data_IF_011022500284
#
_entry.id   IF_011022500284
#
_cell.length_a   1.000
_cell.length_b   1.000
_cell.length_c   1.000
_cell.angle_alpha   90.00
_cell.angle_beta   90.00
_cell.angle_gamma   90.00
#
_symmetry.space_group_name_H-M   'P 1'
#
loop_
_entity.id
_entity.type
_entity.pdbx_description
1 polymer ?
#
# COMPACT_ATOMS: atom_id res chain seq x y z
N UNK A 1 -33.66 -76.05 32.33
CA UNK A 1 -32.24 -76.29 32.68
C UNK A 1 -31.28 -74.87 32.96
N UNK A 2 -31.03 -74.10 34.13
CA UNK A 2 -30.47 -73.02 34.17
C UNK A 2 -29.11 -73.47 34.00
N UNK A 3 -28.31 -72.65 32.76
CA UNK A 3 -27.20 -72.70 33.12
C UNK A 3 -26.34 -71.49 33.64
N UNK A 4 -25.98 -71.28 34.98
CA UNK A 4 -24.91 -70.32 35.77
C UNK A 4 -23.88 -70.03 34.76
N UNK A 5 -23.87 -68.86 34.21
CA UNK A 5 -22.07 -68.54 34.36
C UNK A 5 -21.61 -67.72 35.10
N UNK A 6 -20.43 -67.78 35.75
CA UNK A 6 -20.06 -67.41 36.71
C UNK A 6 -19.37 -65.89 36.86
N UNK A 7 -19.76 -64.75 37.59
CA UNK A 7 -19.23 -63.64 37.42
C UNK A 7 -17.45 -63.53 38.10
N UNK A 8 -16.48 -62.80 36.74
CA UNK A 8 -15.28 -62.80 36.89
C UNK A 8 -15.27 -61.29 37.39
N UNK A 9 -14.86 -61.03 38.59
CA UNK A 9 -14.10 -59.95 39.12
C UNK A 9 -13.44 -59.29 38.50
N UNK A 10 -13.56 -58.28 38.04
CA UNK A 10 -12.36 -57.72 37.57
C UNK A 10 -11.53 -56.57 38.47
N UNK A 11 -10.85 -56.91 39.07
CA UNK A 11 -10.31 -56.01 40.21
C UNK A 11 -9.43 -54.99 39.46
N UNK A 12 -10.18 -53.70 39.19
CA UNK A 12 -9.92 -52.26 38.66
C UNK A 12 -8.72 -52.05 39.66
N UNK A 13 -7.35 -52.02 39.56
CA UNK A 13 -6.08 -51.30 39.97
C UNK A 13 -6.22 -49.86 39.12
N UNK A 14 -6.29 -49.18 40.04
CA UNK A 14 -6.36 -47.88 39.52
C UNK A 14 -4.98 -47.34 40.13
N UNK A 15 -4.00 -47.31 39.25
CA UNK A 15 -2.77 -47.04 38.99
C UNK A 15 -2.63 -45.19 38.92
N UNK A 16 -2.11 -44.41 40.32
CA UNK A 16 -2.38 -43.30 40.40
C UNK A 16 -1.23 -43.03 39.74
N UNK A 17 -0.90 -42.47 38.51
CA UNK A 17 0.36 -41.78 38.07
C UNK A 17 0.53 -40.34 38.82
N UNK A 18 1.29 -40.37 39.52
CA UNK A 18 1.74 -39.29 39.35
C UNK A 18 2.50 -38.62 38.84
N UNK A 19 1.66 -37.34 37.80
CA UNK A 19 2.47 -36.83 36.98
C UNK A 19 3.10 -35.76 37.46
N UNK A 20 4.53 -35.35 37.74
CA UNK A 20 5.85 -34.87 38.23
C UNK A 20 5.49 -33.79 36.96
N UNK A 21 5.00 -32.38 37.45
CA UNK A 21 5.17 -30.98 36.37
C UNK A 21 6.81 -30.67 36.09
N UNK A 22 6.94 -31.02 34.66
CA UNK A 22 7.92 -30.52 33.81
C UNK A 22 7.18 -28.89 33.43
N UNK A 23 7.85 -27.98 34.03
CA UNK A 23 7.20 -26.62 33.20
C UNK A 23 7.47 -26.82 32.10
N UNK A 24 5.87 -26.36 31.44
CA UNK A 24 5.93 -25.96 30.34
C UNK A 24 6.09 -24.83 29.84
N UNK A 25 7.88 -24.26 29.28
CA UNK A 25 7.71 -23.66 28.61
C UNK A 25 6.83 -22.93 27.45
N UNK A 26 5.65 -22.47 27.52
CA UNK A 26 5.40 -22.22 26.15
C UNK A 26 5.99 -22.12 25.62
N UNK A 27 6.31 -22.70 24.11
CA UNK A 27 6.63 -22.45 23.07
C UNK A 27 5.30 -21.94 22.10
N UNK A 28 5.57 -20.79 22.15
CA UNK A 28 4.88 -19.74 21.54
C UNK A 28 5.40 -19.78 20.09
N UNK A 29 3.95 -20.59 19.55
CA UNK A 29 3.83 -21.08 17.91
C UNK A 29 3.89 -19.89 17.92
N UNK A 30 4.82 -20.01 16.68
CA UNK A 30 5.27 -18.73 15.94
C UNK A 30 3.81 -18.48 14.95
N UNK A 31 3.17 -17.92 14.80
CA UNK A 31 1.98 -17.89 13.87
C UNK A 31 2.24 -17.13 12.79
N UNK A 32 2.26 -17.72 11.85
CA UNK A 32 2.98 -17.47 10.15
C UNK A 32 2.38 -15.93 10.27
N UNK A 33 3.51 -15.52 9.80
CA UNK A 33 3.46 -13.97 9.65
C UNK A 33 2.49 -13.54 8.37
N UNK A 34 1.68 -13.17 8.88
CA UNK A 34 0.64 -12.51 7.70
C UNK A 34 1.18 -12.10 6.60
N UNK A 35 0.71 -11.96 5.62
CA UNK A 35 1.08 -11.06 4.20
C UNK A 35 1.35 -9.45 4.82
N UNK A 36 2.25 -9.52 4.20
CA UNK A 36 3.25 -7.73 5.02
C UNK A 36 2.53 -7.22 4.20
N UNK A 37 1.91 -5.41 5.38
CA UNK A 37 1.21 -4.39 5.29
C UNK A 37 2.53 -3.76 4.38
N UNK A 38 2.16 -2.79 3.54
CA UNK A 38 3.16 -1.82 2.60
C UNK A 38 2.33 -0.77 2.86
N UNK A 39 2.85 0.08 3.56
CA UNK A 39 2.42 1.56 4.08
C UNK A 39 3.27 2.70 3.43
N UNK A 40 2.44 3.92 3.54
CA UNK A 40 3.38 5.25 3.01
C UNK A 40 4.07 4.91 1.92
N UNK A 41 3.50 4.03 0.90
CA UNK A 41 3.87 3.84 -0.50
C UNK A 41 3.59 4.98 -1.62
N UNK A 42 4.67 5.05 -2.63
CA UNK A 42 3.86 5.57 -4.06
C UNK A 42 3.48 4.85 -4.69
N UNK A 43 2.63 4.69 -5.37
CA UNK A 43 2.04 3.54 -6.61
C UNK A 43 2.56 4.66 -7.45
N UNK A 44 3.50 4.03 -8.57
CA UNK A 44 4.05 4.75 -9.31
C UNK A 44 4.11 4.15 -10.66
N UNK A 45 3.67 4.51 -11.74
CA UNK A 45 3.74 3.82 -13.05
C UNK A 45 5.10 3.86 -13.50
N UNK A 46 5.15 2.65 -14.09
CA UNK A 46 6.34 1.94 -14.13
C UNK A 46 7.45 2.87 -15.39
N UNK A 47 6.27 3.18 -16.50
CA UNK A 47 7.06 3.98 -17.37
C UNK A 47 7.01 5.44 -17.17
N UNK A 48 7.75 6.30 -18.13
CA UNK A 48 7.63 7.62 -16.98
C UNK A 48 7.24 8.65 -18.21
N UNK A 49 6.62 7.75 -19.63
CA UNK A 49 5.72 8.60 -20.19
C UNK A 49 6.44 9.73 -20.71
N UNK A 50 5.45 10.76 -20.50
CA UNK A 50 6.26 12.13 -21.02
C UNK A 50 6.72 13.04 -19.95
N UNK A 51 6.88 12.29 -18.49
CA UNK A 51 7.49 13.14 -17.16
C UNK A 51 8.86 12.19 -16.56
N UNK A 52 9.57 13.41 -16.84
CA UNK A 52 11.09 12.21 -16.06
C UNK A 52 10.69 11.71 -14.80
N UNK A 53 10.01 12.36 -14.11
CA UNK A 53 9.78 11.93 -12.73
C UNK A 53 8.63 11.20 -11.92
N UNK A 54 8.02 10.52 -13.54
CA UNK A 54 7.32 9.37 -13.68
C UNK A 54 5.62 10.17 -13.04
N UNK A 55 4.71 9.09 -13.06
CA UNK A 55 3.20 9.87 -12.59
C UNK A 55 3.25 8.82 -11.21
N UNK A 56 2.59 9.16 -10.08
CA UNK A 56 2.18 8.93 -9.17
C UNK A 56 0.21 8.71 -8.85
N UNK A 57 -0.53 8.21 -8.56
CA UNK A 57 -1.85 7.76 -8.05
C UNK A 57 -1.54 9.31 -7.36
N UNK A 58 -2.37 10.38 -7.51
CA UNK A 58 -2.49 11.63 -6.48
C UNK A 58 -3.95 12.00 -6.46
N UNK A 59 -4.50 12.53 -5.21
CA UNK A 59 -5.26 13.20 -4.76
C UNK A 59 -5.14 15.02 -5.56
N UNK A 60 -6.05 15.37 -5.89
CA UNK A 60 -6.30 16.41 -6.27
C UNK A 60 -6.03 17.37 -5.19
N UNK A 61 -5.24 18.68 -5.44
CA UNK A 61 -4.92 19.68 -4.76
C UNK A 61 -3.69 19.15 -4.20
N UNK A 62 -3.23 20.15 -3.07
CA UNK A 62 -2.10 20.00 -1.82
C UNK A 62 -2.72 20.82 -0.50
N UNK A 63 -1.87 19.90 0.60
CA UNK A 63 -2.27 21.08 1.72
C UNK A 63 -3.71 21.15 2.50
N UNK A 64 -4.35 22.30 2.25
CA UNK A 64 -5.67 22.76 2.55
C UNK A 64 -6.69 23.00 1.47
N UNK A 65 -6.01 22.87 0.60
CA UNK A 65 -6.92 22.90 -1.20
C UNK A 65 -7.07 21.41 -2.01
N UNK A 66 -6.89 20.55 -0.65
CA UNK A 66 -7.10 18.97 -1.15
C UNK A 66 -8.76 18.80 -1.61
N UNK A 67 -8.97 18.47 -2.62
CA UNK A 67 -10.52 17.95 -2.86
C UNK A 67 -10.65 17.14 -3.27
N UNK A 68 -10.81 15.94 -1.92
CA UNK A 68 -12.02 14.60 -1.92
C UNK A 68 -12.51 14.03 -2.70
N UNK A 69 -13.71 14.87 -2.65
CA UNK A 69 -14.46 14.84 -3.73
C UNK A 69 -14.36 14.62 -4.92
N UNK A 70 -13.37 15.16 -6.15
CA UNK A 70 -12.75 15.10 -6.72
C UNK A 70 -12.31 13.66 -7.33
N UNK A 71 -12.47 12.94 -8.67
CA UNK A 71 -11.70 11.80 -9.22
C UNK A 71 -10.41 11.57 -8.95
N UNK A 72 -9.68 11.04 -8.70
CA UNK A 72 -8.17 10.75 -8.33
C UNK A 72 -7.21 10.80 -9.77
N UNK A 73 -6.08 11.79 -10.11
CA UNK A 73 -5.46 11.96 -10.96
C UNK A 73 -3.76 10.79 -10.98
N UNK A 74 -3.26 11.06 -11.89
CA UNK A 74 -1.96 10.20 -12.16
C UNK A 74 -1.17 11.93 -13.00
N UNK A 75 -0.36 12.60 -11.55
CA UNK A 75 0.25 13.74 -10.98
C UNK A 75 2.25 12.96 -10.77
N UNK A 76 2.70 14.30 -11.62
CA UNK A 76 4.40 14.14 -11.45
C UNK A 76 4.70 13.58 -10.00
N UNK A 77 5.61 12.29 -9.75
CA UNK A 77 5.57 12.32 -8.11
C UNK A 77 6.43 13.06 -7.71
N UNK A 78 5.76 13.54 -6.38
CA UNK A 78 6.48 13.87 -5.64
C UNK A 78 7.85 13.45 -4.71
N UNK A 79 9.17 13.74 -4.69
CA UNK A 79 9.55 13.41 -3.65
C UNK A 79 9.87 13.40 -2.32
N UNK A 80 8.84 14.70 -1.85
CA UNK A 80 8.96 15.11 -0.50
C UNK A 80 7.20 15.67 -1.00
N UNK A 81 7.08 15.79 0.15
CA UNK A 81 5.19 16.70 0.59
C UNK A 81 4.46 16.07 -0.15
N UNK A 82 4.43 14.89 0.10
CA UNK A 82 3.51 13.75 -0.85
C UNK A 82 2.41 12.92 -0.15
N UNK A 83 1.95 13.67 0.50
CA UNK A 83 1.04 12.86 1.69
C UNK A 83 -0.28 12.43 0.98
N UNK A 84 -0.64 13.01 0.09
CA UNK A 84 -1.57 13.37 -0.95
C UNK A 84 -1.47 11.86 -2.27
N UNK A 85 -0.19 11.21 -2.52
CA UNK A 85 0.24 10.42 -3.36
C UNK A 85 0.69 9.25 -2.55
N UNK A 86 0.47 8.92 -1.22
CA UNK A 86 0.77 7.77 0.07
C UNK A 86 -0.14 7.31 0.10
N UNK A 87 -0.09 5.83 -0.26
CA UNK A 87 -0.78 4.60 0.25
C UNK A 87 -0.38 3.33 1.32
N UNK A 88 -1.59 3.11 1.65
CA UNK A 88 -0.86 1.63 2.26
C UNK A 88 -1.95 0.56 1.46
N UNK A 89 -1.12 -0.50 1.03
CA UNK A 89 -1.78 -1.37 0.45
C UNK A 89 -2.00 -2.31 1.69
N UNK A 90 -2.98 -2.92 1.85
CA UNK A 90 -3.65 -3.83 2.85
C UNK A 90 -4.33 -5.16 2.23
N UNK A 91 -3.08 -6.33 2.19
CA UNK A 91 -3.28 -7.32 1.32
C UNK A 91 -4.70 -8.35 2.05
N UNK A 92 -5.11 -8.31 2.85
CA UNK A 92 -6.29 -9.04 3.88
C UNK A 92 -7.14 -8.79 2.95
N UNK A 93 -6.77 -7.76 2.70
CA UNK A 93 -8.41 -7.04 2.00
C UNK A 93 -8.65 -6.44 0.56
N UNK A 94 -7.53 -6.55 -0.37
CA UNK A 94 -7.24 -6.25 -1.53
C UNK A 94 -7.14 -4.43 -1.32
N UNK A 95 -7.46 -3.71 0.00
CA UNK A 95 -7.53 -2.28 -0.12
C UNK A 95 -6.63 -1.15 -0.10
N UNK A 96 -6.71 -0.39 -0.76
CA UNK A 96 -5.31 0.40 -1.30
C UNK A 96 -6.11 1.52 -0.63
N UNK A 97 -5.42 2.00 0.84
CA UNK A 97 -5.60 3.29 1.54
C UNK A 97 -5.03 4.26 1.97
N UNK A 98 -5.15 5.08 1.94
CA UNK A 98 -4.91 6.60 2.41
C UNK A 98 -5.06 6.26 3.81
N UNK A 99 -4.00 6.70 4.41
CA UNK A 99 -3.50 6.70 5.99
C UNK A 99 -4.21 8.46 6.26
N UNK A 100 -3.36 9.37 5.87
CA UNK A 100 -3.55 10.57 5.83
C UNK A 100 -5.00 11.31 6.03
N UNK A 101 -5.88 10.75 4.99
CA UNK A 101 -7.51 11.06 4.95
C UNK A 101 -8.38 10.03 5.59
N UNK A 102 -7.74 9.13 6.04
CA UNK A 102 -8.42 7.73 6.35
C UNK A 102 -9.52 6.90 5.44
N UNK A 103 -9.32 7.03 3.84
CA UNK A 103 -10.11 6.47 2.71
C UNK A 103 -9.48 5.63 2.26
N UNK A 104 -10.63 5.01 1.18
CA UNK A 104 -9.94 3.49 0.67
C UNK A 104 -10.10 4.08 -1.20
N UNK A 105 -9.11 3.71 -1.80
CA UNK A 105 -9.59 3.97 -3.11
C UNK A 105 -10.80 2.90 -3.84
N UNK A 106 -11.93 3.81 -4.33
CA UNK A 106 -12.64 3.05 -4.99
C UNK A 106 -13.16 3.77 -6.47
N UNK A 107 -13.35 2.81 -7.20
CA UNK A 107 -13.96 3.44 -8.74
C UNK A 107 -15.51 3.30 -8.26
N UNK A 108 -16.30 4.57 -9.21
CA UNK A 108 -17.42 4.39 -9.13
C UNK A 108 -18.47 3.14 -9.70
N UNK A 109 -18.11 2.62 -10.96
CA UNK A 109 -18.62 1.30 -11.17
C UNK A 109 -17.29 0.50 -11.86
N UNK A 110 -17.16 -1.12 -11.98
CA UNK A 110 -15.94 -1.47 -12.57
C UNK A 110 -16.41 -1.54 -14.21
N UNK A 111 -16.15 -0.60 -14.88
CA UNK A 111 -16.85 0.00 -16.08
C UNK A 111 -15.23 0.49 -16.58
N UNK A 112 -15.39 0.65 -18.20
CA UNK A 112 -14.17 1.32 -18.80
C UNK A 112 -14.54 2.79 -18.75
N UNK A 113 -13.20 3.59 -18.76
CA UNK A 113 -13.80 5.07 -18.31
C UNK A 113 -14.18 5.43 -16.65
N UNK A 114 -14.26 4.33 -16.04
CA UNK A 114 -15.34 4.86 -14.53
C UNK A 114 -13.49 5.56 -13.75
N UNK A 115 -13.93 7.15 -13.22
CA UNK A 115 -13.40 7.64 -12.60
C UNK A 115 -13.27 7.11 -10.99
N UNK A 116 -11.81 6.97 -10.62
CA UNK A 116 -11.37 6.58 -9.18
C UNK A 116 -11.51 7.82 -8.09
N UNK A 117 -11.98 7.64 -7.07
CA UNK A 117 -12.34 8.20 -6.07
C UNK A 117 -11.81 7.66 -4.47
N UNK A 118 -11.80 8.70 -3.65
CA UNK A 118 -11.51 8.27 -2.25
C UNK A 118 -12.69 7.88 -1.39
N UNK A 119 -13.26 6.91 -1.24
CA UNK A 119 -14.63 6.33 0.10
C UNK A 119 -14.22 6.11 1.38
N UNK A 120 -15.39 5.71 2.02
CA UNK A 120 -15.21 5.15 3.60
C UNK A 120 -15.12 3.86 3.27
N UNK A 121 -14.17 3.70 4.19
CA UNK A 121 -13.49 1.84 3.38
C UNK A 121 -14.72 0.76 4.12
N UNK A 122 -14.66 0.23 3.44
CA UNK A 122 -16.23 -0.88 3.24
C UNK A 122 -15.86 -2.16 2.75
N UNK A 123 -16.11 -3.58 2.66
CA UNK A 123 -15.87 -4.44 2.27
C UNK A 123 -16.99 -4.55 0.98
N UNK A 124 -17.06 -3.60 0.42
CA UNK A 124 -17.36 -3.57 -1.49
C UNK A 124 -16.60 -3.89 -2.24
N UNK A 125 -16.40 -4.80 -2.68
CA UNK A 125 -15.92 -5.39 -4.07
C UNK A 125 -15.49 -4.38 -4.98
N UNK A 126 -15.77 -2.93 -4.86
CA UNK A 126 -15.22 -2.42 -5.52
C UNK A 126 -13.87 -1.91 -4.97
N UNK A 127 -13.23 -1.81 -3.65
CA UNK A 127 -12.32 -1.57 -2.87
C UNK A 127 -11.25 -2.66 -2.60
N UNK A 128 -11.99 -4.02 -3.40
CA UNK A 128 -10.73 -5.15 -3.07
C UNK A 128 -10.35 -5.16 -4.62
N UNK A 129 -8.90 -4.91 -4.58
CA UNK A 129 -7.68 -4.97 -5.61
C UNK A 129 -6.87 -6.13 -5.89
N UNK A 130 -6.81 -6.41 -6.69
CA UNK A 130 -5.61 -7.47 -6.77
C UNK A 130 -4.43 -7.17 -7.57
N UNK A 131 -3.10 -7.04 -6.88
CA UNK A 131 -2.45 -6.57 -7.27
C UNK A 131 -1.25 -7.66 -8.28
N UNK A 132 -0.97 -7.88 -9.54
CA UNK A 132 -0.37 -8.81 -10.69
C UNK A 132 1.36 -8.82 -10.50
N UNK A 133 1.82 -9.77 -10.46
CA UNK A 133 3.14 -9.99 -11.02
C UNK A 133 3.61 -9.09 -12.09
N UNK A 134 2.70 -8.89 -13.04
CA UNK A 134 2.83 -7.47 -14.11
C UNK A 134 2.63 -6.27 -13.74
N UNK A 135 2.09 -5.96 -12.61
CA UNK A 135 2.24 -4.80 -12.10
C UNK A 135 1.07 -3.87 -12.30
N UNK A 136 0.08 -4.72 -13.18
CA UNK A 136 -1.07 -4.27 -12.80
C UNK A 136 -1.71 -4.39 -11.72
N UNK A 137 -2.71 -3.49 -11.73
CA UNK A 137 -4.01 -3.08 -10.11
C UNK A 137 -5.04 -3.20 -10.79
N UNK A 138 -5.74 -4.60 -10.35
CA UNK A 138 -7.05 -5.04 -11.27
C UNK A 138 -8.48 -4.81 -9.99
N UNK A 139 -9.73 -4.61 -10.39
CA UNK A 139 -10.74 -4.21 -10.02
C UNK A 139 -11.84 -4.99 -10.67
N UNK A 140 -12.42 -5.82 -10.15
CA UNK A 140 -14.02 -6.47 -11.14
C UNK A 140 -14.04 -7.94 -11.59
N UNK A 141 -14.29 -8.53 -12.22
CA UNK A 141 -14.94 -10.12 -12.08
C UNK A 141 -13.59 -10.43 -13.57
N UNK A 142 -12.93 -11.79 -13.31
CA UNK A 142 -12.15 -12.10 -14.18
C UNK A 142 -12.56 -12.30 -15.58
N UNK A 143 -11.62 -12.20 -16.73
CA UNK A 143 -12.13 -12.02 -17.81
C UNK A 143 -12.13 -10.67 -18.77
N UNK A 144 -13.40 -10.67 -19.44
CA UNK A 144 -13.48 -9.73 -20.29
C UNK A 144 -13.85 -8.37 -19.22
N UNK A 145 -14.33 -8.66 -18.20
CA UNK A 145 -14.95 -7.51 -17.35
C UNK A 145 -13.80 -7.29 -16.33
N UNK A 146 -12.74 -7.75 -16.48
CA UNK A 146 -11.40 -7.46 -15.57
C UNK A 146 -11.23 -5.84 -15.67
N UNK A 147 -10.74 -5.08 -15.23
CA UNK A 147 -10.21 -3.77 -15.43
C UNK A 147 -9.30 -3.43 -14.56
N UNK A 148 -8.47 -2.76 -15.48
CA UNK A 148 -6.93 -1.58 -14.56
C UNK A 148 -7.09 -0.70 -14.32
N UNK A 149 -5.96 -0.14 -12.77
CA UNK A 149 -6.46 1.37 -12.95
C UNK A 149 -4.79 1.82 -13.95
N UNK A 150 -5.75 3.14 -14.90
CA UNK A 150 -4.87 3.22 -16.32
C UNK A 150 -4.13 4.55 -16.09
N UNK A 151 -3.64 4.99 -16.53
CA UNK A 151 -2.99 7.08 -17.14
C UNK A 151 -4.00 6.87 -18.78
N UNK A 152 -4.42 7.84 -18.58
CA UNK A 152 -5.02 8.18 -20.05
C UNK A 152 -3.72 8.38 -20.99
N UNK A 153 -3.86 7.60 -22.43
CA UNK A 153 -2.91 8.07 -23.39
C UNK A 153 -2.38 9.19 -23.98
N UNK A 154 -1.19 9.67 -24.48
CA UNK A 154 -1.12 11.32 -25.02
C UNK A 154 0.20 11.73 -24.40
N UNK A 155 0.13 13.30 -24.11
CA UNK A 155 0.77 14.08 -23.06
C UNK A 155 -0.09 14.19 -21.82
N UNK A 156 1.07 14.66 -21.19
CA UNK A 156 0.39 15.12 -19.63
C UNK A 156 0.11 16.52 -19.73
N UNK A 157 -1.39 16.71 -19.14
CA UNK A 157 -1.23 18.38 -18.96
C UNK A 157 -0.37 19.38 -18.12
N UNK A 158 0.34 20.19 -18.71
CA UNK A 158 1.60 21.19 -17.86
C UNK A 158 1.02 21.87 -16.91
N UNK A 159 0.99 21.62 -15.61
CA UNK A 159 0.27 22.07 -14.96
C UNK A 159 1.35 23.27 -14.35
N UNK A 160 2.53 23.38 -14.45
CA UNK A 160 3.80 23.93 -14.03
C UNK A 160 4.96 23.21 -14.56
N UNK A 161 6.12 24.39 -14.46
CA UNK A 161 7.45 24.05 -15.48
C UNK A 161 8.00 22.58 -14.86
N UNK A 162 7.66 21.94 -13.76
CA UNK A 162 8.37 20.93 -13.21
C UNK A 162 7.24 19.42 -13.00
N UNK A 163 5.64 20.15 -13.13
CA UNK A 163 4.72 19.19 -12.80
C UNK A 163 3.77 19.00 -13.92
N UNK A 164 3.66 17.94 -14.62
CA UNK A 164 2.57 17.66 -15.58
C UNK A 164 1.31 16.39 -14.68
N UNK A 165 0.13 16.20 -15.08
CA UNK A 165 -1.39 15.58 -14.99
C UNK A 165 -1.30 14.80 -15.79
N UNK A 166 -2.37 13.54 -15.53
CA UNK A 166 -3.14 12.88 -16.70
C UNK A 166 -4.80 12.40 -15.64
N UNK A 167 -5.47 12.01 -16.44
CA UNK A 167 -6.52 11.29 -16.05
C UNK A 167 -6.37 9.90 -15.82
N UNK A 168 -6.90 9.94 -14.23
CA UNK A 168 -6.63 7.98 -14.13
C UNK A 168 -8.20 7.47 -13.98
N UNK A 169 -8.37 6.44 -14.58
CA UNK A 169 -9.40 5.83 -14.84
C UNK A 169 -9.06 3.95 -14.48
N UNK A 170 -10.25 3.37 -14.77
CA UNK A 170 -10.45 2.09 -15.40
C UNK A 170 -9.91 1.98 -16.37
N UNK A 171 -9.56 0.83 -17.19
CA UNK A 171 -9.02 0.22 -18.08
C UNK A 171 -9.63 -0.96 -18.74
N UNK A 172 -9.70 -1.55 -19.85
CA UNK A 172 -9.72 -3.03 -20.13
C UNK A 172 -8.57 -3.71 -20.04
N UNK A 173 -8.80 -4.66 -19.06
CA UNK A 173 -6.93 -4.75 -19.23
C UNK A 173 -6.36 -5.01 -20.58
N UNK A 174 -7.30 -6.12 -21.39
CA UNK A 174 -6.66 -6.71 -22.54
C UNK A 174 -6.26 -5.71 -23.53
N UNK A 175 -7.12 -4.69 -23.31
CA UNK A 175 -7.31 -3.67 -24.91
C UNK A 175 -6.34 -2.42 -24.14
N UNK A 176 -5.72 -2.10 -23.08
CA UNK A 176 -4.53 -1.52 -22.93
C UNK A 176 -3.05 -1.57 -23.28
N UNK A 177 -2.91 -0.62 -22.99
CA UNK A 177 -1.14 -0.39 -23.49
C UNK A 177 -0.18 -0.80 -22.14
N UNK A 178 0.47 -1.81 -21.92
CA UNK A 178 1.52 -2.09 -21.01
C UNK A 178 1.89 -0.95 -19.82
N UNK A 179 2.40 0.21 -20.72
CA UNK A 179 2.94 1.69 -20.11
C UNK A 179 2.01 2.26 -19.85
N UNK A 180 0.84 1.97 -19.93
CA UNK A 180 0.01 2.97 -18.98
C UNK A 180 -1.04 2.38 -18.26
N UNK A 181 -0.56 0.99 -17.66
CA UNK A 181 -1.27 0.50 -16.26
C UNK A 181 -0.57 -0.57 -15.53
N UNK A 182 1.08 -0.21 -15.69
CA UNK A 182 1.87 -0.65 -14.88
C UNK A 182 2.44 -0.45 -13.87
N UNK A 183 2.15 -0.65 -12.75
CA UNK A 183 2.49 0.34 -11.62
C UNK A 183 3.46 -0.76 -10.48
N UNK A 184 4.78 0.03 -10.00
CA UNK A 184 5.94 -0.21 -8.60
C UNK A 184 5.23 0.49 -7.37
N UNK A 185 5.49 -0.31 -6.19
CA UNK A 185 4.99 0.13 -4.98
C UNK A 185 6.09 0.64 -4.47
N UNK A 186 6.83 2.15 -4.58
CA UNK A 186 8.01 2.78 -3.92
C UNK A 186 7.61 3.09 -2.34
N UNK A 187 8.48 2.26 -1.37
CA UNK A 187 8.48 2.72 0.10
C UNK A 187 9.12 3.67 -0.18
N UNK A 188 8.77 4.72 0.68
CA UNK A 188 9.32 6.17 1.14
C UNK A 188 10.27 5.41 2.48
N UNK A 189 11.67 5.08 2.12
CA UNK A 189 12.30 4.53 3.64
C UNK A 189 12.58 6.00 4.61
N UNK A 190 12.54 5.08 5.37
CA UNK A 190 12.58 6.16 7.06
C UNK A 190 14.08 6.64 6.79
N UNK A 191 14.42 7.54 6.42
CA UNK A 191 15.66 8.40 6.14
C UNK A 191 15.56 9.88 5.30
N UNK A 192 14.73 10.33 4.77
CA UNK A 192 15.17 11.49 3.83
C UNK A 192 15.07 12.69 4.18
N UNK A 193 14.16 12.81 5.77
CA UNK A 193 14.10 13.91 6.32
C UNK A 193 15.66 13.82 7.66
N UNK A 194 16.41 12.87 8.19
CA UNK A 194 17.26 12.25 8.66
C UNK A 194 18.25 12.92 8.17
N UNK A 195 18.87 12.27 6.76
CA UNK A 195 19.82 13.06 6.36
C UNK A 195 20.10 14.65 6.23
N UNK A 196 18.74 15.19 6.18
CA UNK A 196 19.18 16.90 5.51
C UNK A 196 19.33 17.34 7.09
N UNK A 197 19.24 17.16 8.18
CA UNK A 197 19.81 17.31 9.76
C UNK A 197 21.21 17.09 9.87
N UNK A 198 21.74 15.98 9.42
CA UNK A 198 22.81 15.70 9.69
C UNK A 198 24.28 16.58 8.76
N UNK A 199 24.04 16.57 7.63
CA UNK A 199 24.49 17.68 6.79
C UNK A 199 25.02 19.25 7.25
N UNK A 200 23.80 19.84 8.02
CA UNK A 200 23.97 20.90 8.25
C UNK A 200 24.78 21.29 9.90
N UNK A 201 24.87 19.76 10.36
CA UNK A 201 25.89 19.90 11.17
C UNK A 201 27.33 19.90 11.53
N UNK A 202 27.68 19.66 10.20
CA UNK A 202 28.96 19.32 9.99
C UNK A 202 30.15 20.19 8.84
N UNK A 203 29.17 21.43 9.03
CA UNK A 203 30.14 23.01 8.54
C UNK A 203 29.66 23.96 10.04
N UNK A 204 29.44 23.27 11.26
CA UNK A 204 29.60 24.51 12.29
C UNK A 204 31.16 23.88 12.97
N UNK A 205 31.82 23.97 12.35
CA UNK A 205 33.36 23.78 13.33
C UNK A 205 34.68 24.53 12.17
N UNK A 206 34.52 25.87 12.45
CA UNK A 206 36.07 26.61 11.83
C UNK A 206 35.25 27.93 11.24
N UNK A 207 34.74 28.84 11.76
CA UNK A 207 35.31 30.23 11.08
C UNK A 207 35.00 30.92 12.53
N UNK A 208 36.39 31.18 13.18
CA UNK A 208 36.54 32.16 13.90
C UNK A 208 36.29 33.37 13.39
N UNK A 209 35.74 34.97 13.63
CA UNK A 209 35.46 35.67 13.27
C UNK A 209 36.96 36.71 13.66
N UNK A 210 37.52 37.78 13.21
CA UNK A 210 38.43 39.06 13.54
C UNK A 210 39.85 38.73 13.83
N UNK A 211 40.43 39.56 12.96
CA UNK A 211 40.34 41.22 12.59
C UNK A 211 40.84 42.15 11.71
N UNK A 212 40.49 43.07 11.22
CA UNK A 212 41.18 44.20 10.56
C UNK A 212 41.83 44.91 10.65
N UNK A 213 42.98 45.38 10.95
CA UNK A 213 43.63 46.68 11.02
C UNK A 213 44.87 47.02 10.21
N UNK A 214 44.38 47.75 9.37
CA UNK A 214 45.42 49.17 8.94
C UNK A 214 45.82 49.97 9.86
N UNK A 215 47.48 50.65 9.74
CA UNK A 215 47.82 51.51 10.50
C UNK A 215 48.23 51.31 12.08
#
# INVERSE_FOLDING_TARGET
MRGSVPVRKVAASILLILIVGCGGGAEEVARPDGPAVQANILIRLVDPLDDPDHYCIDVVGFGSGVQLQQPLQAHTCKPTDNRDEQFTHRPLTGQLYMEEYSLCLQPDEPVQGSPLYLRECSDSPLQSFDIFADGSIRVGADGPDQFCVAVAPGNGEVINPIHKRRDLSLANCGATELNLMQWSFFEQGPGQDAQRGRESSHWRRGALFKQVRDL
#
